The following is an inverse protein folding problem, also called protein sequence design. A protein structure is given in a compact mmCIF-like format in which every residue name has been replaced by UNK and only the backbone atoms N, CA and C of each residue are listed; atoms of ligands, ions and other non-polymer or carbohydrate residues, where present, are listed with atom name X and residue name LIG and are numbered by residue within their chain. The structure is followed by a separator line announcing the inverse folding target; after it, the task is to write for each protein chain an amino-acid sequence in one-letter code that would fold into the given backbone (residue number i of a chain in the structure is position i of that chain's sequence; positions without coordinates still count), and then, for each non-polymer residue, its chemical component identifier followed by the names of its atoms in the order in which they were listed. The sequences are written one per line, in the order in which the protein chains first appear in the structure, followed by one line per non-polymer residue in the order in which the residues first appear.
data_IF_356962448889
#
_entry.id   IF_356962448889
#
_cell.length_a   1.000
_cell.length_b   1.000
_cell.length_c   1.000
_cell.angle_alpha   90.00
_cell.angle_beta   90.00
_cell.angle_gamma   90.00
#
_symmetry.space_group_name_H-M   'P 1'
#
loop_
_entity.id
_entity.type
_entity.pdbx_description
1 polymer ?
#
# COMPACT_ATOMS: atom_id res chain seq x y z
N UNK A 1 15.66 -77.91 -9.56
CA UNK A 1 14.52 -78.25 -10.78
C UNK A 1 13.35 -77.40 -10.00
N UNK A 2 12.82 -76.68 -10.81
CA UNK A 2 12.36 -75.74 -12.03
C UNK A 2 11.83 -74.78 -11.95
N UNK A 3 11.71 -73.50 -12.36
CA UNK A 3 10.82 -72.47 -12.10
C UNK A 3 10.69 -72.91 -13.90
N UNK A 4 8.99 -72.23 -13.95
CA UNK A 4 8.81 -71.15 -14.60
C UNK A 4 7.49 -70.60 -14.60
N UNK A 5 7.06 -68.98 -14.52
CA UNK A 5 7.19 -68.19 -15.63
C UNK A 5 6.34 -68.29 -16.48
N UNK A 6 5.62 -67.52 -17.62
CA UNK A 6 4.62 -67.19 -18.21
C UNK A 6 3.83 -66.84 -18.21
N UNK A 7 2.65 -65.62 -18.42
CA UNK A 7 2.90 -64.68 -20.21
C UNK A 7 2.09 -65.71 -20.94
N UNK A 8 0.66 -64.92 -20.75
CA UNK A 8 0.03 -65.50 -22.16
C UNK A 8 -1.79 -64.66 -22.56
N UNK A 9 -1.43 -63.76 -22.76
CA UNK A 9 -2.56 -63.32 -24.11
C UNK A 9 -4.08 -63.32 -23.85
N UNK A 10 -4.33 -62.26 -24.61
CA UNK A 10 -5.54 -62.13 -25.76
C UNK A 10 -6.38 -60.96 -25.28
N UNK A 11 -6.01 -59.92 -26.56
CA UNK A 11 -6.49 -59.97 -27.95
C UNK A 11 -8.03 -60.16 -27.83
N UNK A 12 -8.41 -58.50 -28.05
CA UNK A 12 -9.46 -58.15 -30.17
C UNK A 12 -10.32 -56.95 -29.43
N UNK A 13 -10.03 -56.01 -30.51
CA UNK A 13 -11.07 -55.34 -31.02
C UNK A 13 -12.60 -54.98 -29.90
N UNK A 14 -12.71 -53.75 -30.08
CA UNK A 14 -13.00 -52.52 -31.05
C UNK A 14 -14.13 -52.17 -30.81
N UNK A 15 -14.45 -50.45 -30.42
CA UNK A 15 -15.25 -49.84 -31.72
C UNK A 15 -15.09 -48.84 -31.64
N UNK A 16 -15.00 -47.67 -32.40
CA UNK A 16 -15.16 -46.26 -32.66
C UNK A 16 -16.58 -45.38 -32.03
N UNK A 17 -16.51 -44.83 -30.87
CA UNK A 17 -17.79 -43.83 -30.71
C UNK A 17 -16.62 -42.04 -30.87
N UNK A 18 -17.06 -41.70 -32.09
CA UNK A 18 -16.53 -40.84 -32.18
C UNK A 18 -17.96 -39.83 -31.63
N UNK A 19 -17.48 -38.58 -30.52
CA UNK A 19 -18.46 -37.43 -29.75
C UNK A 19 -17.83 -36.29 -29.97
N UNK A 20 -18.39 -35.84 -31.43
CA UNK A 20 -18.26 -33.93 -31.67
C UNK A 20 -18.28 -33.86 -29.84
N UNK A 21 -17.03 -32.83 -30.00
CA UNK A 21 -17.44 -31.59 -28.52
C UNK A 21 -17.55 -30.15 -29.55
N UNK A 22 -19.06 -29.74 -29.63
CA UNK A 22 -18.92 -28.49 -29.90
C UNK A 22 -18.40 -27.47 -28.92
N UNK A 23 -17.79 -26.81 -29.33
CA UNK A 23 -17.44 -25.17 -29.19
C UNK A 23 -18.07 -24.41 -29.01
N UNK A 24 -18.97 -23.73 -28.35
CA UNK A 24 -19.10 -22.52 -28.35
C UNK A 24 -18.81 -21.63 -28.00
N UNK A 25 -17.84 -20.64 -29.41
CA UNK A 25 -17.45 -19.67 -28.81
C UNK A 25 -18.41 -18.76 -28.39
N UNK A 26 -18.27 -18.29 -27.19
CA UNK A 26 -18.97 -16.58 -26.56
C UNK A 26 -18.29 -15.58 -27.52
N UNK A 27 -19.12 -14.71 -27.65
CA UNK A 27 -18.46 -13.56 -28.38
C UNK A 27 -17.58 -12.88 -27.26
N UNK A 28 -16.54 -12.37 -27.32
CA UNK A 28 -16.00 -12.00 -26.61
C UNK A 28 -16.10 -10.46 -27.44
N UNK A 29 -16.76 -9.81 -25.97
CA UNK A 29 -17.13 -8.31 -26.64
C UNK A 29 -15.71 -7.24 -26.74
N UNK A 30 -15.77 -6.76 -27.22
CA UNK A 30 -14.31 -5.64 -27.58
C UNK A 30 -14.88 -4.45 -26.85
N UNK A 31 -13.74 -4.47 -25.46
CA UNK A 31 -13.88 -3.27 -25.16
C UNK A 31 -12.98 -2.28 -25.91
N UNK A 32 -14.33 -0.96 -25.47
CA UNK A 32 -13.88 0.16 -26.32
C UNK A 32 -12.26 0.78 -26.03
N UNK A 33 -11.67 1.11 -27.07
CA UNK A 33 -10.21 1.60 -26.59
C UNK A 33 -10.23 2.51 -25.71
N UNK A 34 -9.85 2.34 -24.49
CA UNK A 34 -9.41 3.53 -23.52
C UNK A 34 -8.89 4.87 -23.95
N UNK A 35 -9.29 6.23 -23.44
CA UNK A 35 -8.50 7.36 -24.01
C UNK A 35 -7.81 7.39 -23.88
N UNK A 36 -6.95 7.80 -24.88
CA UNK A 36 -5.49 8.38 -25.13
C UNK A 36 -4.76 9.41 -24.04
N UNK A 37 -4.55 8.63 -23.01
CA UNK A 37 -3.71 9.29 -21.50
C UNK A 37 -2.38 9.67 -22.38
N UNK A 38 -2.68 10.99 -22.51
CA UNK A 38 -1.40 12.10 -22.54
C UNK A 38 -0.18 11.74 -21.76
N UNK A 39 0.35 10.70 -21.85
CA UNK A 39 1.95 10.19 -21.16
C UNK A 39 2.39 11.67 -21.09
N UNK A 40 2.62 12.73 -20.17
CA UNK A 40 3.39 13.55 -19.90
C UNK A 40 4.53 12.67 -19.74
N UNK A 41 5.82 13.17 -20.65
CA UNK A 41 6.98 12.95 -20.37
C UNK A 41 7.67 13.88 -19.38
N UNK A 42 7.09 13.34 -18.21
CA UNK A 42 7.74 13.89 -16.92
C UNK A 42 9.20 13.94 -16.80
N UNK A 43 9.64 15.12 -16.90
CA UNK A 43 10.99 16.04 -15.59
C UNK A 43 11.03 14.63 -14.52
N UNK A 44 11.63 14.12 -14.44
CA UNK A 44 11.33 12.68 -13.23
C UNK A 44 11.15 12.93 -11.98
N UNK A 45 10.56 12.59 -11.83
CA UNK A 45 10.25 13.22 -10.28
C UNK A 45 10.98 13.30 -9.21
N UNK A 46 11.45 14.21 -8.46
CA UNK A 46 12.20 14.18 -7.54
C UNK A 46 11.76 14.01 -6.36
N UNK A 47 11.18 14.32 -5.73
CA UNK A 47 10.37 14.44 -4.75
C UNK A 47 9.05 13.66 -4.61
N UNK A 48 8.87 12.76 -3.88
CA UNK A 48 6.96 12.16 -3.24
C UNK A 48 7.13 12.40 -1.60
N UNK A 49 5.88 13.46 -1.86
CA UNK A 49 5.28 13.93 -0.39
C UNK A 49 4.09 13.69 0.22
N UNK A 50 4.09 12.71 0.60
CA UNK A 50 2.94 11.94 1.51
C UNK A 50 2.65 13.28 2.63
N UNK A 51 1.46 13.92 2.87
CA UNK A 51 0.81 14.41 4.16
C UNK A 51 -0.25 13.51 4.29
N UNK A 52 -0.68 13.20 5.52
CA UNK A 52 -1.89 12.21 6.50
C UNK A 52 -2.17 13.11 7.08
N UNK A 53 -3.78 13.98 6.85
CA UNK A 53 -4.55 14.42 7.85
C UNK A 53 -5.34 13.79 8.71
N UNK A 54 -5.24 13.72 9.73
CA UNK A 54 -6.79 12.78 10.55
C UNK A 54 -7.26 14.35 11.30
N UNK A 55 -8.87 13.31 11.08
CA UNK A 55 -10.06 14.22 12.54
C UNK A 55 -10.67 14.98 11.71
N UNK A 56 -10.80 15.29 10.24
CA UNK A 56 -11.62 15.62 9.78
C UNK A 56 -12.58 14.37 8.99
N UNK A 57 -13.84 15.06 8.01
CA UNK A 57 -14.87 14.33 7.65
C UNK A 57 -14.34 14.56 6.25
N UNK A 58 -15.18 14.03 5.02
CA UNK A 58 -15.37 14.64 3.92
C UNK A 58 -16.16 16.02 4.20
N UNK A 59 -17.13 15.94 4.68
CA UNK A 59 -18.14 17.89 4.63
C UNK A 59 -17.28 18.68 5.46
N UNK A 60 -15.94 18.18 6.10
CA UNK A 60 -15.34 19.29 6.52
C UNK A 60 -14.62 19.80 5.69
N UNK A 61 -14.26 19.22 4.31
CA UNK A 61 -13.61 19.46 3.32
C UNK A 61 -14.40 20.56 1.88
N UNK A 62 -15.64 20.43 1.78
CA UNK A 62 -16.77 21.01 1.42
C UNK A 62 -16.50 22.85 1.71
N UNK A 63 -16.05 22.56 3.45
CA UNK A 63 -16.39 24.27 3.57
C UNK A 63 -14.94 24.93 3.41
N UNK A 64 -15.23 26.22 3.17
CA UNK A 64 -13.78 27.50 3.03
C UNK A 64 -13.15 27.61 4.19
N UNK A 65 -13.44 26.51 4.88
CA UNK A 65 -12.51 26.92 5.84
C UNK A 65 -10.94 26.72 6.14
N UNK A 66 -10.68 25.97 4.83
CA UNK A 66 -9.04 25.07 4.77
C UNK A 66 -8.33 25.89 3.40
N UNK A 67 -7.92 26.70 3.57
CA UNK A 67 -8.10 27.65 1.89
C UNK A 67 -6.64 26.94 1.71
N UNK A 68 -5.94 26.27 1.78
CA UNK A 68 -4.23 25.24 1.19
C UNK A 68 -5.37 24.37 0.86
N UNK A 69 -5.90 23.16 1.60
CA UNK A 69 -6.32 21.98 1.03
C UNK A 69 -7.63 22.73 0.45
N UNK A 70 -8.62 23.62 0.51
CA UNK A 70 -9.40 23.50 -1.05
C UNK A 70 -8.89 24.07 -2.30
N UNK A 71 -7.49 24.64 -2.48
CA UNK A 71 -6.81 24.38 -3.32
C UNK A 71 -6.16 23.21 -4.12
N UNK A 72 -5.87 22.38 -3.26
CA UNK A 72 -5.45 21.18 -3.68
C UNK A 72 -6.70 20.26 -4.26
N UNK A 73 -8.16 20.47 -3.47
CA UNK A 73 -8.86 19.86 -4.12
C UNK A 73 -9.25 20.70 -5.30
N UNK A 74 -9.27 22.30 -5.77
CA UNK A 74 -9.35 22.64 -6.48
C UNK A 74 -8.71 22.34 -7.86
N UNK A 75 -7.65 22.26 -7.60
CA UNK A 75 -6.32 22.08 -8.96
C UNK A 75 -5.53 20.78 -9.01
N UNK A 76 -5.79 19.79 -8.04
CA UNK A 76 -5.35 18.47 -7.99
C UNK A 76 -6.24 17.49 -9.09
N UNK A 77 -5.66 16.20 -8.27
CA UNK A 77 -6.58 15.33 -8.76
C UNK A 77 -7.30 14.58 -6.98
N UNK A 78 -8.89 14.51 -6.98
CA UNK A 78 -9.41 14.52 -6.06
C UNK A 78 -10.23 13.34 -5.98
N UNK A 79 -10.66 12.51 -4.86
CA UNK A 79 -11.71 12.04 -4.49
C UNK A 79 -12.62 11.43 -3.83
N UNK A 80 -14.02 11.70 -3.62
CA UNK A 80 -14.68 11.71 -2.77
C UNK A 80 -15.37 9.75 -2.40
N UNK A 81 -14.98 8.98 -3.11
CA UNK A 81 -15.25 7.40 -2.63
C UNK A 81 -14.30 6.92 -1.43
N UNK A 82 -13.29 7.44 -1.50
CA UNK A 82 -12.14 7.24 -0.53
C UNK A 82 -13.08 7.06 0.40
N UNK A 83 -12.56 5.62 1.25
CA UNK A 83 -13.04 5.59 2.68
C UNK A 83 -11.72 4.80 3.26
N UNK A 84 -12.22 4.73 4.66
CA UNK A 84 -11.04 4.37 5.63
C UNK A 84 -10.97 3.12 6.26
N UNK A 85 -10.35 2.27 6.69
CA UNK A 85 -10.39 1.62 7.55
C UNK A 85 -11.41 0.99 8.40
N UNK A 86 -11.52 -0.36 8.66
CA UNK A 86 -12.56 -0.71 9.78
C UNK A 86 -11.22 -1.66 10.90
N UNK A 87 -11.35 -1.51 12.17
CA UNK A 87 -11.99 -0.16 12.62
C UNK A 87 -11.70 1.51 12.29
N UNK A 88 -12.04 2.51 12.37
CA UNK A 88 -11.56 3.88 11.70
C UNK A 88 -10.24 4.13 12.91
N UNK A 89 -9.26 3.73 13.33
CA UNK A 89 -8.40 3.80 14.69
C UNK A 89 -7.31 4.39 13.99
N UNK A 90 -6.73 5.38 14.39
CA UNK A 90 -5.20 5.76 13.85
C UNK A 90 -4.23 4.65 13.06
N UNK A 91 -3.49 4.20 14.20
CA UNK A 91 -2.40 3.05 14.05
C UNK A 91 -2.87 2.18 12.85
N UNK A 92 -3.90 1.52 12.83
CA UNK A 92 -4.60 0.43 12.23
C UNK A 92 -5.17 1.14 10.39
N UNK A 93 -4.85 2.49 10.67
CA UNK A 93 -5.43 3.41 9.58
C UNK A 93 -4.11 3.52 9.07
N UNK A 94 -3.02 4.03 9.54
CA UNK A 94 -1.50 4.66 9.39
C UNK A 94 -1.37 3.40 8.67
N UNK A 95 -1.07 2.14 9.50
CA UNK A 95 -0.58 0.53 8.72
C UNK A 95 -1.27 -0.10 7.44
N UNK A 96 -2.56 0.68 7.21
CA UNK A 96 -3.14 0.16 6.07
C UNK A 96 -2.39 1.41 4.79
N UNK A 97 -2.21 2.07 5.18
CA UNK A 97 -1.55 3.60 4.55
C UNK A 97 -0.28 2.81 4.03
N UNK A 98 0.60 2.71 4.83
CA UNK A 98 1.87 2.70 4.45
C UNK A 98 1.95 1.11 4.17
N UNK A 99 1.60 -0.04 3.95
CA UNK A 99 1.57 -1.68 3.52
C UNK A 99 0.68 -1.66 2.43
N UNK A 100 -0.69 -0.45 2.13
CA UNK A 100 -1.51 -0.65 1.19
C UNK A 100 -2.20 -2.27 1.54
N UNK A 101 -2.72 -2.90 2.85
CA UNK A 101 -3.34 -3.89 2.73
C UNK A 101 -4.40 -3.63 3.92
N UNK A 102 -5.48 -4.10 3.86
CA UNK A 102 -6.75 -3.98 4.56
C UNK A 102 -6.00 -4.46 6.18
N UNK A 103 -6.78 -4.12 7.40
CA UNK A 103 -7.02 -4.34 8.67
C UNK A 103 -6.41 -6.11 9.39
N UNK A 104 -7.52 -6.89 8.30
CA UNK A 104 -7.33 -8.37 8.29
C UNK A 104 -6.14 -9.14 8.15
N UNK A 105 -5.05 -7.99 7.24
CA UNK A 105 -3.83 -8.48 6.37
C UNK A 105 -2.90 -8.03 7.30
N UNK A 106 -2.93 -6.76 7.49
CA UNK A 106 -1.70 -6.00 8.50
C UNK A 106 -1.81 -6.39 10.18
N UNK A 107 -2.82 -7.23 10.22
CA UNK A 107 -3.13 -7.40 11.63
C UNK A 107 -3.30 -6.57 13.09
N UNK A 108 -2.70 -5.13 12.75
CA UNK A 108 -2.90 -4.21 13.51
C UNK A 108 -4.13 -3.85 13.83
N UNK A 109 -4.15 -4.29 15.11
CA UNK A 109 -6.15 -4.05 15.42
C UNK A 109 -6.08 -3.12 16.65
N UNK A 110 -5.20 -2.73 17.14
CA UNK A 110 -5.23 -1.88 18.36
C UNK A 110 -4.27 0.12 18.44
N UNK A 111 -4.67 0.55 18.92
CA UNK A 111 -4.24 2.02 19.19
C UNK A 111 -3.22 2.90 19.63
N UNK A 112 -2.75 2.09 20.34
CA UNK A 112 -1.62 2.67 21.23
C UNK A 112 0.12 1.89 20.89
N UNK A 113 1.16 2.52 21.42
CA UNK A 113 2.29 1.68 21.21
C UNK A 113 2.69 0.38 22.28
N UNK A 114 2.69 -0.45 21.77
CA UNK A 114 3.03 -1.88 22.91
C UNK A 114 4.66 -2.55 22.09
N UNK A 115 5.24 -1.86 23.08
CA UNK A 115 6.96 -2.81 22.89
C UNK A 115 6.79 -3.98 22.14
N UNK A 116 6.02 -4.66 23.40
CA UNK A 116 6.23 -6.48 23.18
C UNK A 116 6.13 -6.79 21.82
N UNK A 117 4.84 -6.31 21.22
CA UNK A 117 4.55 -6.52 19.71
C UNK A 117 5.72 -6.36 18.71
N UNK A 118 6.32 -5.80 19.12
CA UNK A 118 7.62 -5.34 18.12
C UNK A 118 6.94 -4.66 16.25
N UNK A 119 7.93 -4.55 15.86
CA UNK A 119 7.46 -3.95 14.51
C UNK A 119 6.21 -4.60 13.81
N UNK A 120 5.88 -4.36 13.27
CA UNK A 120 5.35 -4.97 12.28
C UNK A 120 5.37 -5.83 10.48
N UNK A 121 5.38 -7.57 10.65
CA UNK A 121 6.33 -8.10 10.26
C UNK A 121 6.30 -7.64 8.35
N UNK A 122 4.93 -7.08 7.83
CA UNK A 122 4.53 -6.84 6.50
C UNK A 122 5.15 -5.76 6.29
N UNK A 123 5.61 -6.23 4.85
CA UNK A 123 6.32 -5.11 4.54
C UNK A 123 5.26 -3.92 4.12
N UNK A 124 6.23 -2.37 4.33
CA UNK A 124 5.72 -1.34 4.02
C UNK A 124 6.05 -0.87 2.37
N UNK A 125 5.47 0.23 2.40
CA UNK A 125 6.43 1.23 1.22
C UNK A 125 8.09 1.38 1.55
N UNK A 126 8.21 1.81 2.53
CA UNK A 126 9.90 1.89 2.93
C UNK A 126 10.30 0.60 2.65
N UNK A 127 10.40 -0.41 3.17
CA UNK A 127 10.91 -1.40 2.75
C UNK A 127 10.96 -1.43 1.23
N UNK A 128 10.00 -1.52 0.79
CA UNK A 128 10.20 -1.73 -0.82
C UNK A 128 10.59 -0.50 -1.43
N UNK A 129 11.15 0.46 -0.83
CA UNK A 129 12.23 1.94 -1.47
C UNK A 129 13.11 1.25 -0.77
N UNK A 130 13.90 0.98 0.47
CA UNK A 130 14.94 0.39 0.22
C UNK A 130 15.63 -0.99 -0.06
N UNK A 131 14.68 -1.87 -0.56
CA UNK A 131 15.23 -2.96 -2.15
C UNK A 131 15.17 -2.46 -2.83
N UNK A 132 14.44 -1.20 -3.78
CA UNK A 132 14.50 -0.64 -5.27
C UNK A 132 15.48 0.43 -5.33
N UNK A 133 16.93 0.04 -4.44
CA UNK A 133 17.93 1.06 -4.69
C UNK A 133 18.40 1.90 -3.63
N UNK A 134 17.82 1.43 -2.90
CA UNK A 134 17.86 2.74 -1.30
C UNK A 134 17.41 3.74 -1.48
N UNK A 135 16.10 4.29 -1.78
CA UNK A 135 15.61 5.57 -1.86
C UNK A 135 15.38 6.51 -0.41
N UNK A 136 16.34 7.37 -0.36
CA UNK A 136 16.50 8.07 0.59
C UNK A 136 14.68 8.67 1.35
N UNK A 137 14.72 8.34 2.43
CA UNK A 137 13.56 8.75 2.76
C UNK A 137 13.29 9.40 4.06
N UNK A 138 12.25 10.40 4.65
CA UNK A 138 11.71 10.40 6.09
C UNK A 138 10.65 10.58 6.48
N UNK A 139 10.10 10.10 7.59
CA UNK A 139 9.31 9.91 8.03
C UNK A 139 8.92 11.15 9.18
N UNK A 140 8.02 11.69 9.64
CA UNK A 140 8.11 12.75 11.00
C UNK A 140 6.06 12.41 11.11
N UNK A 141 6.59 11.46 12.14
CA UNK A 141 5.09 10.89 13.36
C UNK A 141 4.40 12.09 14.22
N UNK A 142 3.65 12.54 14.23
CA UNK A 142 3.49 13.32 15.09
C UNK A 142 2.42 12.76 16.78
N UNK A 143 2.51 11.18 16.80
CA UNK A 143 2.11 10.84 18.03
C UNK A 143 2.68 9.40 17.81
N UNK A 144 2.76 8.92 19.16
CA UNK A 144 3.87 8.15 20.15
C UNK A 144 2.97 6.72 19.33
N UNK A 145 2.38 6.69 19.23
CA UNK A 145 1.45 4.95 18.87
C UNK A 145 2.03 4.54 17.65
N UNK A 146 2.48 5.80 16.73
CA UNK A 146 2.58 5.64 15.09
C UNK A 146 4.23 5.32 15.67
N UNK A 147 5.13 5.06 16.53
CA UNK A 147 6.36 4.53 16.90
C UNK A 147 6.40 2.99 16.33
N UNK A 148 5.03 2.16 16.67
CA UNK A 148 4.80 1.07 16.54
C UNK A 148 4.99 0.72 14.79
N UNK A 149 4.76 1.57 13.79
CA UNK A 149 5.41 1.78 12.10
C UNK A 149 6.75 2.07 12.33
N UNK A 150 7.61 2.73 13.23
CA UNK A 150 8.65 3.14 12.93
C UNK A 150 9.76 2.04 12.79
N UNK A 151 9.61 0.96 11.70
CA UNK A 151 10.64 -0.08 12.01
C UNK A 151 11.99 0.41 11.41
N UNK A 152 13.18 0.20 12.01
CA UNK A 152 14.55 1.35 11.14
C UNK A 152 15.16 0.13 10.14
N UNK A 153 15.28 1.18 9.18
CA UNK A 153 15.45 0.65 7.53
C UNK A 153 16.82 1.68 7.54
N UNK A 154 17.71 1.48 6.58
CA UNK A 154 18.91 2.01 6.51
C UNK A 154 18.69 3.23 5.69
N UNK A 155 18.21 3.56 4.83
CA UNK A 155 17.19 4.50 4.12
C UNK A 155 16.51 5.74 4.26
N UNK A 156 15.96 5.18 5.73
CA UNK A 156 14.36 5.95 5.90
C UNK A 156 14.68 6.62 7.78
N UNK A 157 14.82 7.84 7.75
CA UNK A 157 15.14 8.52 8.71
C UNK A 157 13.59 8.74 9.69
N UNK A 158 13.49 8.44 10.51
CA UNK A 158 12.31 8.30 11.80
C UNK A 158 12.25 10.08 12.34
N UNK A 159 11.34 10.55 12.43
CA UNK A 159 11.40 11.53 13.35
C UNK A 159 9.94 11.55 14.21
N UNK A 160 10.35 11.35 15.63
CA UNK A 160 8.97 11.18 16.38
C UNK A 160 8.53 12.40 17.09
N UNK A 161 7.44 13.15 17.08
CA UNK A 161 6.77 13.96 18.01
C UNK A 161 5.64 13.40 18.39
N UNK A 162 5.04 13.89 19.76
CA UNK A 162 4.08 13.08 20.42
C UNK A 162 4.57 13.55 22.02
N UNK A 163 3.78 13.10 22.73
CA UNK A 163 3.61 13.17 24.45
C UNK A 163 5.16 13.17 25.19
N UNK A 164 6.07 12.21 24.67
CA UNK A 164 7.01 12.19 25.09
C UNK A 164 8.02 12.83 24.73
N UNK A 165 8.13 14.07 23.78
CA UNK A 165 8.64 14.47 22.47
C UNK A 165 8.37 15.63 22.94
N UNK A 166 7.82 16.57 23.74
CA UNK A 166 6.72 17.73 23.86
C UNK A 166 7.94 19.03 23.14
N UNK A 167 8.78 18.57 22.99
CA UNK A 167 9.77 20.05 22.02
C UNK A 167 9.64 19.99 21.00
N UNK A 168 9.14 18.38 20.41
CA UNK A 168 8.52 18.39 18.57
C UNK A 168 7.21 18.93 18.31
N UNK A 169 7.54 20.58 18.67
CA UNK A 169 6.25 20.98 17.30
C UNK A 169 6.09 21.65 16.17
N UNK A 170 5.32 21.62 15.45
CA UNK A 170 5.01 21.97 14.14
C UNK A 170 6.33 23.13 13.86
N UNK A 171 7.04 23.75 14.58
CA UNK A 171 7.81 24.56 14.13
C UNK A 171 9.26 23.49 13.59
N UNK A 172 9.11 22.84 14.38
CA UNK A 172 10.64 22.14 14.94
C UNK A 172 10.40 20.92 13.76
N UNK A 173 8.99 20.22 13.58
CA UNK A 173 8.82 19.50 12.31
C UNK A 173 9.50 20.18 10.93
N UNK A 174 8.73 21.55 10.51
CA UNK A 174 8.80 22.05 9.71
C UNK A 174 10.67 22.23 9.18
N UNK A 175 11.34 22.83 10.32
CA UNK A 175 13.04 22.84 10.39
C UNK A 175 13.76 21.38 9.80
N UNK A 176 13.18 20.04 10.36
CA UNK A 176 13.29 18.71 10.10
C UNK A 176 12.93 18.50 8.88
N UNK A 177 11.87 18.73 8.44
CA UNK A 177 11.60 18.31 6.93
C UNK A 177 12.46 19.56 5.92
N UNK A 178 12.64 21.26 6.38
CA UNK A 178 13.45 21.82 5.31
C UNK A 178 15.02 21.22 5.58
N UNK A 179 15.74 20.68 6.50
CA UNK A 179 17.23 20.10 6.62
C UNK A 179 16.94 19.16 6.12
N UNK A 180 16.37 18.12 5.73
CA UNK A 180 15.82 17.04 4.76
C UNK A 180 16.32 17.10 3.43
N UNK A 181 15.41 17.90 2.70
CA UNK A 181 14.90 18.44 1.64
C UNK A 181 16.65 19.07 1.40
N UNK A 182 17.50 19.97 2.39
CA UNK A 182 18.31 20.35 1.72
C UNK A 182 19.81 19.36 1.46
N UNK A 183 19.36 18.46 2.13
CA UNK A 183 20.68 17.12 1.70
C UNK A 183 20.31 16.50 0.67
N UNK A 184 19.36 15.96 0.26
CA UNK A 184 18.10 15.30 -0.82
C UNK A 184 19.02 15.86 -2.50
#
# INVERSE_FOLDING_TARGET
MTHPSRCLRLILVGLLTILFETAVQAPVAAAAPLGKETASSSSGTEHVILFVLEGFGQESLKGRAMPVVSKLVKEGSVTWSASGVKPALRLPTMASLVTGMPVEKHGITWNFFEFSRGYPRHPSLFDYLDLSGGRDSAIFYMDESLYQLAKPEPYTDYQLCGALRPECGSQKLVAYIQQYLQKA
#
